data_IF_942591147710
#
_entry.id   IF_942591147710
#
_cell.length_a   1.000
_cell.length_b   1.000
_cell.length_c   1.000
_cell.angle_alpha   90.00
_cell.angle_beta   90.00
_cell.angle_gamma   90.00
#
_symmetry.space_group_name_H-M   'P 1'
#
loop_
_entity.id
_entity.type
_entity.pdbx_description
1 polymer ?
#
# COMPACT_ATOMS: atom_id res chain seq x y z
N UNK A 1 -13.02 5.37 7.11
CA UNK A 1 -12.45 5.92 5.20
C UNK A 1 -11.70 6.73 5.62
N UNK A 2 -11.77 8.42 6.87
CA UNK A 2 -11.19 9.62 6.94
C UNK A 2 -9.91 9.56 8.05
N UNK A 3 -10.15 8.09 9.19
CA UNK A 3 -8.66 7.82 9.41
C UNK A 3 -7.43 7.70 8.23
N UNK A 4 -7.66 6.56 7.48
CA UNK A 4 -7.35 6.28 6.57
C UNK A 4 -6.59 7.23 5.47
N UNK A 5 -7.18 8.26 5.30
CA UNK A 5 -6.66 9.81 4.65
C UNK A 5 -6.18 10.49 5.46
N UNK A 6 -6.56 10.72 6.63
CA UNK A 6 -5.69 11.31 7.61
C UNK A 6 -4.03 10.58 7.88
N UNK A 7 -3.88 9.38 8.03
CA UNK A 7 -2.83 8.40 7.64
C UNK A 7 -1.48 9.01 6.50
N UNK A 8 -2.37 9.12 5.47
CA UNK A 8 -1.65 9.61 3.94
C UNK A 8 -0.93 10.74 4.49
N UNK A 9 -2.29 11.63 4.54
CA UNK A 9 -2.47 13.18 4.57
C UNK A 9 -0.60 13.41 5.50
N UNK A 10 -0.74 12.34 7.05
CA UNK A 10 0.20 12.57 8.07
C UNK A 10 1.62 12.14 7.72
N UNK A 11 1.92 10.87 6.76
CA UNK A 11 3.10 10.31 6.33
C UNK A 11 3.51 11.14 4.65
N UNK A 12 2.73 12.18 4.07
CA UNK A 12 3.02 12.64 2.98
C UNK A 12 3.25 11.51 1.98
N UNK A 13 2.00 10.43 1.74
CA UNK A 13 2.09 9.86 0.63
C UNK A 13 1.86 9.81 -0.55
N UNK A 14 0.97 11.15 -0.68
CA UNK A 14 0.76 11.74 -2.17
C UNK A 14 0.51 13.15 -2.06
N UNK A 15 0.81 13.90 -2.98
CA UNK A 15 -0.18 15.29 -3.57
C UNK A 15 -0.71 15.16 -4.53
N UNK A 16 -1.83 16.47 -4.23
CA UNK A 16 -2.92 16.88 -5.36
C UNK A 16 -2.10 17.35 -6.37
N UNK A 17 -2.29 17.04 -7.91
CA UNK A 17 -1.94 18.09 -8.49
C UNK A 17 -2.63 17.42 -10.03
N UNK A 18 -2.78 18.90 -11.11
CA UNK A 18 -3.21 18.31 -12.67
C UNK A 18 -2.22 17.28 -13.39
N UNK A 19 -3.26 16.38 -13.47
CA UNK A 19 -2.41 15.31 -14.98
C UNK A 19 -1.43 15.88 -15.30
N UNK A 20 -0.27 15.53 -15.79
CA UNK A 20 0.67 15.94 -16.93
C UNK A 20 0.10 15.40 -18.29
N UNK A 21 0.49 15.80 -19.42
CA UNK A 21 0.31 15.13 -20.81
C UNK A 21 1.13 14.63 -20.67
N UNK A 22 0.03 13.34 -21.35
CA UNK A 22 0.30 11.83 -22.16
C UNK A 22 0.70 10.74 -20.56
N UNK A 23 0.36 11.29 -19.26
CA UNK A 23 0.09 9.95 -18.17
C UNK A 23 -0.61 9.38 -18.08
N UNK A 24 -0.82 8.32 -17.95
CA UNK A 24 -1.67 7.59 -17.33
C UNK A 24 -2.13 7.85 -15.62
N UNK A 25 -3.22 7.06 -15.31
CA UNK A 25 -4.18 7.26 -14.04
C UNK A 25 -4.58 5.94 -13.78
N UNK A 26 -4.40 5.57 -12.10
CA UNK A 26 -4.99 4.32 -11.44
C UNK A 26 -6.04 4.70 -10.92
N UNK A 27 -7.23 3.47 -11.03
CA UNK A 27 -7.80 4.34 -10.40
C UNK A 27 -7.73 3.86 -8.86
N UNK A 28 -8.46 4.19 -7.90
CA UNK A 28 -8.70 3.71 -6.73
C UNK A 28 -9.88 3.09 -6.03
N UNK A 29 -9.94 2.30 -5.16
CA UNK A 29 -11.36 1.52 -4.72
C UNK A 29 -10.89 1.15 -2.98
N UNK A 30 -12.00 1.57 -2.18
CA UNK A 30 -11.84 1.04 -0.41
C UNK A 30 -12.53 -0.38 -0.72
N UNK A 31 -11.40 -0.61 0.09
CA UNK A 31 -11.75 -2.43 0.76
C UNK A 31 -12.32 -2.24 2.19
N UNK A 32 -13.46 -3.15 2.50
CA UNK A 32 -13.95 -2.57 3.62
C UNK A 32 -13.82 -4.24 4.21
N UNK A 33 -13.61 -4.26 5.69
CA UNK A 33 -13.28 -4.93 6.67
C UNK A 33 -14.05 -5.41 7.87
N UNK A 34 -14.94 -5.87 8.11
CA UNK A 34 -15.09 -6.37 9.55
C UNK A 34 -14.30 -6.94 10.43
N UNK A 35 -13.94 -6.26 11.26
CA UNK A 35 -13.25 -7.14 12.50
C UNK A 35 -14.35 -7.44 13.50
N UNK A 36 -13.65 -9.34 14.36
CA UNK A 36 -14.83 -9.57 14.96
C UNK A 36 -13.77 -9.80 15.91
N UNK A 37 -14.09 -10.30 17.48
CA UNK A 37 -13.71 -10.85 18.28
C UNK A 37 -13.65 -11.90 18.28
N UNK A 38 -13.20 -12.95 19.22
CA UNK A 38 -13.95 -14.12 19.71
C UNK A 38 -15.25 -14.83 19.54
N UNK A 39 -16.04 -13.79 20.02
CA UNK A 39 -17.67 -14.05 19.98
C UNK A 39 -17.97 -14.07 18.65
N UNK A 40 -17.64 -13.65 18.12
CA UNK A 40 -18.13 -12.83 16.62
C UNK A 40 -18.69 -11.56 16.95
N UNK A 41 -18.92 -10.82 17.56
CA UNK A 41 -18.93 -9.32 17.96
C UNK A 41 -18.16 -8.55 16.50
N UNK A 42 -18.64 -7.55 15.97
CA UNK A 42 -18.31 -6.92 15.44
C UNK A 42 -17.60 -5.71 16.49
N UNK A 43 -15.83 -5.84 16.43
CA UNK A 43 -15.16 -4.88 17.58
C UNK A 43 -14.75 -3.48 16.46
N UNK A 44 -14.50 -4.02 15.02
CA UNK A 44 -14.16 -2.60 14.19
C UNK A 44 -14.52 -2.82 12.81
N UNK A 45 -15.41 -1.80 12.11
CA UNK A 45 -15.34 -1.53 10.64
C UNK A 45 -13.59 -1.00 10.30
N UNK A 46 -13.24 -1.92 9.28
CA UNK A 46 -11.85 -1.39 8.66
C UNK A 46 -11.97 -0.72 7.30
N UNK A 47 -11.48 0.17 6.76
CA UNK A 47 -11.26 0.61 5.31
C UNK A 47 -10.25 0.90 4.92
N UNK A 48 -9.88 0.24 3.86
CA UNK A 48 -8.34 0.65 3.19
C UNK A 48 -8.65 1.07 1.61
N UNK A 49 -7.77 2.10 1.31
CA UNK A 49 -8.02 2.70 0.33
C UNK A 49 -6.78 1.94 -0.83
N UNK A 50 -6.81 1.23 -1.81
CA UNK A 50 -6.22 0.51 -2.64
C UNK A 50 -5.97 1.37 -4.36
N UNK A 51 -4.98 1.08 -4.62
CA UNK A 51 -5.10 1.30 -5.89
C UNK A 51 -5.17 0.22 -6.54
N UNK A 52 -6.48 0.72 -7.72
CA UNK A 52 -6.20 -0.68 -8.81
C UNK A 52 -5.54 -1.08 -9.76
N UNK A 53 -4.03 -1.72 -8.57
CA UNK A 53 -3.39 -1.99 -9.95
C UNK A 53 -3.24 -3.65 -11.06
N UNK A 54 -4.41 -4.06 -11.14
CA UNK A 54 -4.67 -4.67 -12.15
C UNK A 54 -5.30 -4.41 -13.59
N UNK A 55 -5.47 -2.44 -13.56
CA UNK A 55 -5.42 -2.30 -14.56
C UNK A 55 -4.11 -1.61 -14.72
N UNK A 56 -2.99 -1.52 -14.29
CA UNK A 56 -1.47 -1.65 -14.64
C UNK A 56 -0.97 -1.80 -15.61
N UNK A 57 -0.19 -1.53 -16.98
CA UNK A 57 0.49 -2.17 -18.09
C UNK A 57 1.95 -2.54 -17.89
N UNK A 58 2.30 -3.70 -18.13
CA UNK A 58 3.39 -3.88 -17.52
C UNK A 58 4.17 -3.26 -19.39
N UNK A 59 5.65 -2.33 -18.45
CA UNK A 59 6.46 -1.86 -19.64
C UNK A 59 5.96 -0.21 -20.24
N UNK A 60 4.51 -0.14 -19.22
CA UNK A 60 4.04 1.56 -19.32
C UNK A 60 4.22 2.29 -17.64
N UNK A 61 2.99 1.26 -16.34
CA UNK A 61 3.31 1.26 -15.45
C UNK A 61 4.14 0.89 -14.30
N UNK A 62 4.50 -0.30 -14.64
CA UNK A 62 5.88 -0.27 -13.82
C UNK A 62 6.58 -1.06 -14.97
N UNK A 63 7.61 -1.90 -14.30
CA UNK A 63 9.24 -2.97 -15.41
C UNK A 63 9.05 -4.11 -14.40
N UNK A 64 8.48 -4.10 -13.18
CA UNK A 64 9.11 -5.52 -12.25
C UNK A 64 8.10 -5.53 -11.42
N UNK A 65 7.27 -7.18 -11.40
CA UNK A 65 6.22 -7.48 -9.81
C UNK A 65 7.55 -7.96 -9.04
N UNK A 66 7.49 -7.66 -7.68
CA UNK A 66 7.90 -7.93 -6.58
C UNK A 66 7.00 -8.77 -6.10
N UNK A 67 7.40 -10.22 -5.26
CA UNK A 67 6.73 -11.00 -4.56
C UNK A 67 7.45 -11.06 -3.58
N UNK A 68 7.08 -10.46 -1.28
CA UNK A 68 8.10 -10.51 -0.90
C UNK A 68 7.72 -11.93 0.13
N UNK A 69 7.65 -13.12 -0.78
CA UNK A 69 8.16 -14.70 -0.10
C UNK A 69 8.55 -14.76 0.52
N UNK A 70 9.51 -14.88 1.59
CA UNK A 70 10.31 -15.17 2.28
C UNK A 70 10.33 -16.30 2.23
N UNK A 71 11.38 -17.12 1.74
CA UNK A 71 12.08 -18.61 1.47
C UNK A 71 11.71 -19.55 2.84
N UNK A 72 10.84 -20.40 2.87
CA UNK A 72 10.86 -21.54 4.06
C UNK A 72 11.95 -21.79 5.04
N UNK A 73 12.59 -22.37 3.13
CA UNK A 73 14.39 -22.56 3.50
C UNK A 73 15.39 -22.08 4.51
N UNK A 74 14.89 -20.57 4.23
CA UNK A 74 15.98 -19.55 4.46
C UNK A 74 15.45 -19.35 6.14
N UNK A 75 14.33 -19.19 6.28
CA UNK A 75 13.52 -19.45 7.57
C UNK A 75 13.89 -19.63 8.47
N UNK A 76 13.76 -21.70 8.21
CA UNK A 76 14.11 -22.90 9.19
C UNK A 76 15.97 -22.54 9.28
N UNK A 77 16.64 -22.44 8.08
CA UNK A 77 18.20 -22.42 8.41
C UNK A 77 18.55 -21.03 9.31
N UNK A 78 17.66 -19.87 9.39
CA UNK A 78 17.84 -19.09 10.23
C UNK A 78 17.58 -18.97 11.97
N UNK A 79 16.49 -20.14 12.04
CA UNK A 79 15.84 -20.32 13.22
C UNK A 79 16.81 -21.39 13.79
N UNK A 80 17.35 -22.27 12.97
CA UNK A 80 18.43 -23.17 13.37
C UNK A 80 19.43 -22.92 14.28
N UNK A 81 20.15 -22.08 13.09
CA UNK A 81 21.00 -21.26 13.53
C UNK A 81 20.99 -19.90 15.19
N UNK A 82 19.61 -19.26 15.09
CA UNK A 82 19.23 -18.71 16.12
C UNK A 82 19.50 -19.61 17.46
N UNK A 83 18.64 -20.70 17.47
CA UNK A 83 18.82 -21.79 18.27
C UNK A 83 19.73 -22.16 18.90
N UNK A 84 21.03 -22.31 17.71
CA UNK A 84 22.63 -23.21 18.07
C UNK A 84 22.93 -22.10 18.96
N UNK A 85 22.93 -21.01 18.73
CA UNK A 85 23.48 -19.41 19.04
C UNK A 85 23.05 -19.15 20.35
N UNK A 86 21.95 -19.82 21.03
CA UNK A 86 20.67 -19.08 21.63
C UNK A 86 20.41 -17.78 22.14
N UNK A 87 20.36 -17.10 20.77
CA UNK A 87 19.47 -15.85 20.21
C UNK A 87 18.31 -16.10 20.22
N UNK A 88 17.58 -14.47 20.83
CA UNK A 88 16.26 -15.03 20.94
C UNK A 88 16.02 -13.77 19.79
N UNK A 89 15.08 -14.27 19.04
CA UNK A 89 14.69 -14.41 17.96
C UNK A 89 12.76 -13.41 18.22
N UNK A 90 12.20 -12.32 17.56
CA UNK A 90 11.47 -11.44 17.42
C UNK A 90 10.97 -11.16 16.52
N UNK A 91 9.78 -11.19 16.05
CA UNK A 91 8.79 -10.92 15.18
C UNK A 91 7.87 -9.53 15.17
N UNK A 92 7.95 -8.65 14.08
CA UNK A 92 7.21 -7.48 14.34
C UNK A 92 6.51 -7.19 13.18
N UNK A 93 5.15 -7.50 13.24
CA UNK A 93 3.93 -6.99 12.07
C UNK A 93 3.94 -5.54 11.93
N UNK A 94 4.38 -4.93 11.11
CA UNK A 94 4.78 -3.29 10.84
C UNK A 94 3.07 -3.14 10.04
N UNK A 95 2.33 -2.57 10.93
CA UNK A 95 1.38 -1.53 10.71
C UNK A 95 1.40 -1.10 9.27
N UNK A 96 0.97 -1.32 7.95
CA UNK A 96 1.05 0.11 6.85
C UNK A 96 2.49 0.30 6.56
N UNK A 97 3.34 -0.88 6.71
CA UNK A 97 4.72 -0.64 5.87
C UNK A 97 5.21 -0.29 4.37
N UNK A 98 3.52 -0.92 3.15
CA UNK A 98 3.79 0.41 1.94
C UNK A 98 3.52 1.69 2.06
N UNK A 99 3.25 2.05 3.18
CA UNK A 99 2.83 3.70 3.48
C UNK A 99 4.40 4.47 3.77
N UNK A 100 5.53 3.56 4.23
CA UNK A 100 6.71 4.19 4.20
C UNK A 100 7.38 3.76 3.26
N UNK A 101 7.47 3.17 2.47
CA UNK A 101 8.16 2.66 1.75
C UNK A 101 8.02 3.88 0.12
N UNK A 102 9.22 4.24 -0.27
CA UNK A 102 9.04 5.41 -1.07
C UNK A 102 9.29 4.88 -2.58
N UNK A 103 8.46 5.77 -3.50
CA UNK A 103 8.11 5.02 -4.64
C UNK A 103 9.33 6.44 -5.49
N UNK A 104 9.77 5.08 -6.81
CA UNK A 104 11.13 6.48 -7.09
C UNK A 104 10.29 6.45 -8.92
N UNK A 105 9.03 5.49 -9.11
CA UNK A 105 8.17 5.57 -10.22
C UNK A 105 7.11 6.73 -10.08
N UNK A 106 7.05 7.95 -11.08
CA UNK A 106 5.80 8.86 -11.14
C UNK A 106 4.67 8.01 -11.70
N UNK A 107 4.15 7.71 -10.52
CA UNK A 107 2.85 6.94 -10.27
C UNK A 107 1.41 7.89 -10.17
N UNK A 108 0.63 7.91 -10.90
CA UNK A 108 -0.92 9.00 -10.34
C UNK A 108 -1.65 7.95 -10.27
N UNK A 109 -2.63 8.08 -9.16
CA UNK A 109 -3.73 7.65 -8.80
C UNK A 109 -5.06 8.49 -9.07
N UNK A 110 -5.95 8.16 -9.06
CA UNK A 110 -7.61 9.01 -8.75
C UNK A 110 -7.93 9.26 -7.63
N UNK A 111 -8.48 10.51 -7.36
CA UNK A 111 -9.18 10.66 -6.06
C UNK A 111 -10.27 9.84 -5.48
N UNK A 112 -9.77 9.45 -4.08
CA UNK A 112 -10.46 7.84 -3.75
C UNK A 112 -12.14 8.78 -3.62
N UNK A 113 -12.98 7.75 -3.86
CA UNK A 113 -14.31 7.99 -4.09
C UNK A 113 -15.15 8.45 -3.45
N UNK A 114 -15.94 9.51 -3.11
CA UNK A 114 -16.32 10.55 -2.55
C UNK A 114 -15.87 11.24 -0.93
N UNK A 115 -14.41 11.43 -1.69
CA UNK A 115 -13.79 12.57 -0.68
C UNK A 115 -12.61 12.94 -2.29
N UNK A 116 -13.22 13.55 -3.37
CA UNK A 116 -12.73 14.63 -3.97
C UNK A 116 -12.49 16.13 -4.00
N UNK A 117 -11.55 16.55 -4.39
CA UNK A 117 -11.87 18.14 -3.83
C UNK A 117 -12.00 18.66 -4.83
N UNK A 118 -13.22 19.82 -3.92
CA UNK A 118 -14.24 20.44 -4.99
C UNK A 118 -13.79 21.77 -5.68
N UNK A 119 -13.02 22.26 -5.28
CA UNK A 119 -11.96 23.00 -6.11
C UNK A 119 -11.27 22.20 -7.45
N UNK A 120 -10.81 21.55 -7.14
CA UNK A 120 -9.76 20.38 -8.11
C UNK A 120 -10.52 18.98 -8.56
N UNK A 121 -11.64 18.65 -8.93
CA UNK A 121 -12.44 17.87 -9.10
C UNK A 121 -11.21 17.23 -10.20
N UNK A 122 -10.33 17.55 -11.31
CA UNK A 122 -10.20 16.69 -12.10
C UNK A 122 -8.89 16.35 -12.03
N UNK A 123 -8.08 17.05 -10.54
CA UNK A 123 -7.03 16.67 -10.29
C UNK A 123 -6.29 15.33 -9.36
N UNK A 124 -5.22 14.68 -9.62
CA UNK A 124 -4.61 13.38 -9.66
C UNK A 124 -3.87 13.39 -8.36
N UNK A 125 -4.05 12.25 -7.66
CA UNK A 125 -2.91 12.11 -6.54
C UNK A 125 -1.85 11.54 -7.02
N UNK A 126 -0.62 12.34 -7.10
CA UNK A 126 0.93 11.85 -7.34
C UNK A 126 1.63 10.94 -6.35
N UNK A 127 1.71 9.62 -6.08
CA UNK A 127 2.28 8.92 -5.15
C UNK A 127 3.98 9.64 -4.60
N UNK A 128 3.77 9.84 -3.86
CA UNK A 128 5.48 9.78 -3.58
C UNK A 128 5.73 8.66 -2.45
N UNK A 129 5.00 8.19 -2.49
CA UNK A 129 4.88 6.07 -1.16
C UNK A 129 4.02 5.13 -2.10
N UNK A 130 4.71 3.85 -2.02
CA UNK A 130 3.98 2.84 -2.49
C UNK A 130 2.54 2.99 -1.45
N UNK A 131 1.33 2.33 -2.43
CA UNK A 131 0.32 2.12 -1.92
C UNK A 131 -0.35 0.57 -2.28
N UNK A 132 -1.01 0.20 -1.50
CA UNK A 132 -1.76 -0.88 -1.77
C UNK A 132 -2.26 -1.44 -2.91
N UNK A 133 -1.89 -2.48 -3.58
CA UNK A 133 -2.54 -3.01 -4.67
C UNK A 133 -1.62 -2.45 -6.01
N UNK A 134 -0.61 -1.39 -6.01
CA UNK A 134 0.45 -1.10 -6.95
C UNK A 134 1.26 -3.04 -7.20
N UNK A 135 1.88 -2.96 -8.40
CA UNK A 135 2.34 -4.37 -8.94
C UNK A 135 4.01 -3.96 -7.90
N UNK A 136 4.32 -3.00 -8.20
CA UNK A 136 5.75 -2.33 -7.46
C UNK A 136 6.20 -2.46 -6.19
N UNK A 137 4.62 -2.11 -5.70
CA UNK A 137 4.98 -1.77 -3.89
C UNK A 137 5.62 -2.62 -3.16
N UNK A 138 5.63 -4.35 -3.66
CA UNK A 138 5.83 -4.90 -2.62
C UNK A 138 7.57 -4.98 -2.97
N UNK A 139 8.25 -4.43 -3.87
CA UNK A 139 9.59 -4.22 -3.45
C UNK A 139 10.09 -3.37 -2.77
N UNK A 140 9.70 -2.86 -1.72
CA UNK A 140 9.77 -1.89 -0.95
C UNK A 140 9.41 -2.55 0.71
#
# INVERSE_FOLDING_TARGET
MQEELLKFRKQDVWKLMALPKGESTIGTKYLFKNKHDERGIVIRNKARLVAQGSTQEEGIDYEEVFTPVARLEAICVFLAYASFMKFKVYQMDVKGAFLYGAITDDVYVKQPPGFEDPEFPHHVYKLNKALYGLHQAPRI
#
